data_IF_737680741260
#
_entry.id   IF_737680741260
#
_cell.length_a   1.000
_cell.length_b   1.000
_cell.length_c   1.000
_cell.angle_alpha   90.00
_cell.angle_beta   90.00
_cell.angle_gamma   90.00
#
_symmetry.space_group_name_H-M   'P 1'
#
loop_
_entity.id
_entity.type
_entity.pdbx_description
1 polymer ?
#
# COMPACT_ATOMS: atom_id res chain seq x y z
N UNK A 1 18.25 1.67 -10.83
CA UNK A 1 17.45 2.90 -11.82
C UNK A 1 16.45 2.59 -12.53
N UNK A 2 16.12 1.10 -12.94
CA UNK A 2 14.83 0.77 -13.75
C UNK A 2 13.68 0.89 -13.00
N UNK A 3 13.32 0.21 -11.57
CA UNK A 3 12.09 0.51 -10.89
C UNK A 3 12.09 1.86 -10.25
N UNK A 4 12.96 2.90 -9.75
CA UNK A 4 12.59 4.39 -10.01
C UNK A 4 11.41 4.87 -11.11
N UNK A 5 12.71 4.86 -12.32
CA UNK A 5 12.11 5.47 -13.22
C UNK A 5 10.33 4.86 -13.71
N UNK A 6 10.32 3.82 -13.71
CA UNK A 6 8.85 3.01 -13.56
C UNK A 6 7.62 3.69 -12.44
N UNK A 7 8.46 3.86 -11.45
CA UNK A 7 8.02 4.37 -10.04
C UNK A 7 8.13 6.00 -10.47
N UNK A 8 8.32 6.64 -11.34
CA UNK A 8 8.20 8.15 -12.27
C UNK A 8 6.86 7.51 -12.95
N UNK A 9 6.40 6.60 -14.11
CA UNK A 9 5.02 6.37 -14.60
C UNK A 9 4.08 6.27 -13.43
N UNK A 10 4.30 5.25 -12.63
CA UNK A 10 3.05 5.36 -11.80
C UNK A 10 2.40 6.36 -10.95
N UNK A 11 3.48 7.34 -10.94
CA UNK A 11 3.32 8.52 -10.25
C UNK A 11 2.19 9.47 -11.66
N UNK A 12 2.66 9.16 -12.43
CA UNK A 12 1.41 9.54 -13.82
C UNK A 12 0.01 9.22 -13.64
N UNK A 13 0.14 7.69 -13.21
CA UNK A 13 -1.03 7.35 -13.68
C UNK A 13 -1.67 7.53 -12.48
N UNK A 14 -1.58 7.69 -11.24
CA UNK A 14 -2.20 8.19 -10.08
C UNK A 14 -2.70 9.75 -10.04
N UNK A 15 -1.80 10.22 -10.70
CA UNK A 15 -2.00 11.90 -11.51
C UNK A 15 -3.04 12.14 -12.14
N UNK A 16 -3.54 10.81 -12.49
CA UNK A 16 -4.54 10.52 -13.82
C UNK A 16 -6.04 10.63 -12.78
N UNK A 17 -5.75 9.76 -12.12
CA UNK A 17 -6.85 9.60 -11.41
C UNK A 17 -7.14 10.32 -10.73
N UNK A 18 -6.61 11.18 -9.52
CA UNK A 18 -6.63 12.48 -9.02
C UNK A 18 -7.36 13.01 -9.80
N UNK A 19 -6.86 13.69 -11.20
CA UNK A 19 -7.72 14.34 -11.90
C UNK A 19 -8.98 14.20 -11.80
N UNK A 20 -9.17 12.80 -12.34
CA UNK A 20 -10.77 12.63 -12.61
C UNK A 20 -11.54 12.64 -11.52
N UNK A 21 -10.85 12.50 -10.09
CA UNK A 21 -11.26 12.65 -8.66
C UNK A 21 -12.24 14.16 -8.60
N UNK A 22 -11.05 14.89 -8.48
CA UNK A 22 -11.58 16.24 -8.25
C UNK A 22 -11.91 17.18 -9.28
N UNK A 23 -11.59 16.87 -10.67
CA UNK A 23 -13.02 16.92 -11.84
C UNK A 23 -14.26 16.96 -11.16
N UNK A 24 -14.85 15.46 -11.06
CA UNK A 24 -15.97 15.31 -10.83
C UNK A 24 -16.40 15.82 -9.48
N UNK A 25 -15.68 16.09 -8.20
CA UNK A 25 -15.59 16.44 -7.13
C UNK A 25 -15.98 17.52 -7.31
N UNK A 26 -15.68 18.55 -8.16
CA UNK A 26 -16.23 19.79 -8.34
C UNK A 26 -17.54 20.82 -9.51
N UNK A 27 -17.67 18.95 -9.75
CA UNK A 27 -18.92 19.07 -10.64
C UNK A 27 -20.27 18.68 -9.97
N UNK A 28 -20.40 18.56 -8.45
CA UNK A 28 -21.15 17.69 -7.70
C UNK A 28 -20.84 17.57 -6.37
N UNK A 29 -20.47 18.81 -5.44
CA UNK A 29 -19.73 19.37 -4.02
C UNK A 29 -20.81 18.34 -3.52
N UNK A 30 -22.49 18.96 -3.47
CA UNK A 30 -23.49 18.45 -2.60
C UNK A 30 -22.92 17.39 -2.47
N UNK A 31 -22.76 16.00 -3.53
CA UNK A 31 -23.01 14.56 -3.26
C UNK A 31 -21.01 14.09 -3.11
N UNK A 32 -20.66 14.96 -2.73
CA UNK A 32 -19.35 14.26 -2.06
C UNK A 32 -19.58 15.04 -0.72
N UNK A 33 -20.18 16.44 0.01
CA UNK A 33 -20.62 16.23 1.27
C UNK A 33 -21.68 15.38 1.85
N UNK A 34 -22.43 14.11 0.80
CA UNK A 34 -23.55 13.46 1.37
C UNK A 34 -22.35 12.02 1.11
N UNK A 35 -22.32 11.63 0.61
CA UNK A 35 -21.29 10.09 0.87
C UNK A 35 -19.96 10.39 1.51
N UNK A 36 -19.21 11.06 1.70
CA UNK A 36 -18.23 11.07 3.04
C UNK A 36 -18.05 11.19 4.26
N UNK A 37 -19.91 11.15 4.17
CA UNK A 37 -20.57 11.54 5.66
C UNK A 37 -20.60 9.77 6.32
N UNK A 38 -20.59 8.70 5.27
CA UNK A 38 -20.81 7.38 5.35
C UNK A 38 -19.58 7.12 5.99
N UNK A 39 -18.36 7.59 5.35
CA UNK A 39 -17.21 6.83 5.65
C UNK A 39 -16.70 6.77 6.99
N UNK A 40 -16.32 5.48 8.01
CA UNK A 40 -15.55 5.51 9.47
C UNK A 40 -14.02 5.55 8.99
N UNK A 41 -13.98 6.81 9.82
CA UNK A 41 -12.24 8.02 10.06
C UNK A 41 -11.69 7.01 10.47
N UNK A 42 -12.29 6.76 11.80
CA UNK A 42 -11.36 6.08 13.12
C UNK A 42 -11.09 5.21 12.10
N UNK A 43 -11.87 4.14 12.09
CA UNK A 43 -11.03 2.93 11.54
C UNK A 43 -9.82 2.81 9.79
N UNK A 44 -10.63 3.49 8.96
CA UNK A 44 -9.78 3.93 8.09
C UNK A 44 -8.43 4.83 8.48
N UNK A 45 -8.47 5.31 9.30
CA UNK A 45 -7.20 5.98 10.15
C UNK A 45 -6.45 4.70 10.64
N UNK A 46 -7.01 3.94 11.24
CA UNK A 46 -6.41 2.78 12.04
C UNK A 46 -5.60 1.94 10.99
N UNK A 47 -6.38 1.67 9.84
CA UNK A 47 -5.90 0.90 8.77
C UNK A 47 -4.60 1.39 7.96
N UNK A 48 -4.72 2.86 7.88
CA UNK A 48 -3.77 3.78 7.22
C UNK A 48 -2.42 4.13 8.32
N UNK A 49 -2.53 3.94 10.00
CA UNK A 49 -1.55 3.81 10.74
C UNK A 49 -0.44 2.47 10.45
N UNK A 50 -1.49 1.12 9.93
CA UNK A 50 -0.86 -0.11 10.35
C UNK A 50 -0.25 -0.25 8.99
N UNK A 51 -0.57 0.49 7.72
CA UNK A 51 -0.10 0.47 6.26
C UNK A 51 1.29 1.67 6.18
N UNK A 52 1.51 2.77 6.95
CA UNK A 52 2.29 3.59 7.20
C UNK A 52 3.56 3.06 8.46
N UNK A 53 2.77 1.93 9.65
CA UNK A 53 3.92 1.27 10.19
C UNK A 53 4.45 0.05 9.28
N UNK A 54 3.96 -0.54 8.56
CA UNK A 54 4.54 -1.23 7.60
C UNK A 54 5.38 -0.85 7.05
N UNK A 55 5.80 0.60 6.51
CA UNK A 55 6.76 0.88 5.95
C UNK A 55 8.19 1.18 6.43
N UNK A 56 8.00 1.48 8.10
CA UNK A 56 9.27 1.28 8.92
C UNK A 56 9.89 -0.32 8.94
N UNK A 57 9.02 -1.02 9.03
CA UNK A 57 9.09 -2.48 9.20
C UNK A 57 9.33 -3.14 7.69
N UNK A 58 9.15 -2.58 6.30
CA UNK A 58 9.84 -2.55 5.29
C UNK A 58 11.31 -2.23 5.31
N UNK A 59 11.66 -0.79 5.62
CA UNK A 59 13.04 -0.66 5.64
C UNK A 59 13.91 -1.10 6.73
N UNK A 60 13.66 -1.51 7.44
CA UNK A 60 14.31 -2.51 8.91
C UNK A 60 14.81 -4.03 8.01
N UNK A 61 14.05 -4.30 7.35
CA UNK A 61 14.17 -5.56 6.20
C UNK A 61 15.15 -5.48 5.05
N UNK A 62 15.23 -4.18 4.86
CA UNK A 62 16.70 -3.90 3.65
C UNK A 62 17.58 -3.22 4.37
N UNK A 63 17.96 -3.36 5.51
CA UNK A 63 18.79 -2.72 6.35
C UNK A 63 19.63 -4.01 7.06
N UNK A 64 18.77 -5.45 6.71
CA UNK A 64 19.16 -6.37 7.09
C UNK A 64 19.64 -6.99 5.42
N UNK A 65 19.22 -6.84 4.55
CA UNK A 65 19.52 -7.70 3.25
C UNK A 65 20.79 -6.89 2.93
N UNK A 66 21.07 -5.18 3.20
CA UNK A 66 22.09 -4.59 2.87
C UNK A 66 23.60 -5.27 3.78
N UNK A 67 23.27 -5.75 4.65
CA UNK A 67 24.04 -6.76 5.65
C UNK A 67 24.15 -7.83 5.14
N UNK A 68 23.83 -8.00 4.46
CA UNK A 68 23.77 -9.36 3.63
C UNK A 68 22.96 -10.47 4.60
N UNK A 69 22.11 -10.26 5.76
CA UNK A 69 21.64 -10.96 6.67
C UNK A 69 20.45 -11.06 6.27
N UNK A 70 19.94 -12.33 5.82
CA UNK A 70 19.00 -13.18 5.18
C UNK A 70 18.07 -13.69 5.92
N UNK A 71 18.25 -14.24 7.25
CA UNK A 71 17.96 -14.79 8.40
C UNK A 71 17.89 -14.00 9.64
N UNK A 72 17.13 -14.34 10.44
CA UNK A 72 17.00 -14.15 11.85
C UNK A 72 18.41 -15.07 12.59
N UNK A 73 19.15 -14.33 13.10
CA UNK A 73 20.34 -15.20 14.43
C UNK A 73 19.92 -15.44 15.85
N UNK A 74 18.32 -14.44 15.93
CA UNK A 74 18.04 -15.19 17.45
C UNK A 74 16.03 -14.24 17.27
N UNK A 75 15.63 -14.35 18.42
CA UNK A 75 14.55 -14.11 18.69
C UNK A 75 14.39 -12.70 18.75
N UNK A 76 15.17 -11.51 19.43
CA UNK A 76 15.11 -10.07 19.43
C UNK A 76 14.85 -9.56 18.24
N UNK A 77 14.22 -8.21 17.94
CA UNK A 77 14.12 -7.55 16.69
C UNK A 77 15.40 -7.25 15.73
N UNK A 78 16.02 -6.87 17.31
CA UNK A 78 17.34 -6.56 16.65
C UNK A 78 18.13 -7.16 15.93
N UNK A 79 17.91 -8.87 15.93
CA UNK A 79 18.50 -10.12 15.47
C UNK A 79 17.72 -10.40 14.13
N UNK A 80 16.90 -10.20 13.47
CA UNK A 80 15.96 -10.45 12.64
C UNK A 80 16.70 -10.09 11.73
N UNK A 81 16.70 -10.91 10.53
CA UNK A 81 16.73 -10.63 9.18
C UNK A 81 15.81 -10.25 8.21
N UNK A 82 16.41 -9.83 7.06
CA UNK A 82 15.52 -9.52 5.96
C UNK A 82 14.16 -10.13 6.18
N UNK A 83 13.94 -11.65 5.86
CA UNK A 83 12.89 -12.44 5.75
C UNK A 83 12.06 -12.03 6.74
N UNK A 84 12.39 -11.66 8.26
CA UNK A 84 11.35 -11.76 9.47
C UNK A 84 10.81 -10.18 9.59
N UNK A 85 11.52 -9.05 8.61
CA UNK A 85 11.05 -8.04 8.66
C UNK A 85 10.27 -8.17 7.57
N UNK A 86 10.29 -8.16 6.35
CA UNK A 86 9.23 -8.87 4.96
C UNK A 86 8.02 -9.36 5.49
N UNK A 87 8.29 -10.55 6.50
CA UNK A 87 7.39 -11.23 6.28
C UNK A 87 6.02 -10.23 7.31
N UNK A 88 6.69 -9.65 8.38
CA UNK A 88 6.50 -8.90 9.57
C UNK A 88 5.76 -7.81 8.23
N UNK A 89 6.35 -6.77 7.61
CA UNK A 89 5.57 -6.04 6.13
C UNK A 89 4.22 -6.57 5.97
N UNK A 90 4.48 -7.75 5.61
CA UNK A 90 3.37 -8.52 4.74
C UNK A 90 2.25 -8.55 5.05
N UNK A 91 2.49 -9.52 6.63
CA UNK A 91 1.62 -9.27 7.38
C UNK A 91 0.64 -7.86 7.44
N UNK A 92 1.42 -7.00 8.10
CA UNK A 92 1.00 -5.83 8.22
C UNK A 92 0.12 -5.10 6.68
N UNK A 93 0.71 -5.60 5.77
CA UNK A 93 0.05 -5.44 4.14
C UNK A 93 -1.35 -6.10 3.96
N UNK A 94 -1.24 -7.27 4.36
CA UNK A 94 -2.21 -7.78 3.92
C UNK A 94 -3.42 -7.55 5.36
N UNK A 95 -3.42 -7.38 6.45
CA UNK A 95 -4.30 -6.89 7.51
C UNK A 95 -4.81 -5.21 6.76
N UNK A 96 -4.15 -4.56 6.24
CA UNK A 96 -4.43 -3.37 5.46
C UNK A 96 -5.69 -3.79 4.30
N UNK A 97 -5.20 -4.94 3.29
CA UNK A 97 -6.06 -4.75 2.47
C UNK A 97 -7.50 -5.71 2.69
N UNK A 98 -6.97 -6.62 3.61
CA UNK A 98 -8.41 -6.90 4.69
C UNK A 98 -9.17 -6.44 4.84
N UNK A 99 -8.66 -5.07 5.27
CA UNK A 99 -9.65 -3.84 6.25
C UNK A 99 -9.96 -3.28 5.06
N UNK A 100 -9.41 -3.11 3.86
CA UNK A 100 -9.68 -1.75 2.63
C UNK A 100 -11.11 -3.22 1.76
N UNK A 101 -10.91 -4.14 1.95
CA UNK A 101 -12.13 -5.04 1.28
C UNK A 101 -13.15 -4.85 2.64
N UNK A 102 -13.45 -4.74 3.71
CA UNK A 102 -14.09 -4.93 4.59
C UNK A 102 -14.78 -3.31 4.29
N UNK A 103 -13.79 -2.42 4.31
CA UNK A 103 -14.71 -1.05 3.91
C UNK A 103 -15.19 -1.16 3.11
N UNK A 104 -15.08 -2.16 1.67
CA UNK A 104 -15.82 -2.07 0.52
C UNK A 104 -16.87 -2.33 0.97
N UNK A 105 -17.25 -3.44 1.24
CA UNK A 105 -18.43 -4.47 1.66
C UNK A 105 -19.12 -3.90 2.24
N UNK A 106 -18.68 -2.99 3.87
CA UNK A 106 -19.92 -2.06 4.28
C UNK A 106 -20.24 -1.05 3.16
N UNK A 107 -19.49 -0.33 2.77
CA UNK A 107 -19.70 0.82 1.66
C UNK A 107 -21.21 0.54 0.61
N UNK A 108 -20.53 -0.62 -0.11
CA UNK A 108 -21.55 -1.51 -0.85
C UNK A 108 -23.12 -1.47 -0.17
N UNK A 109 -23.33 -2.54 1.04
CA UNK A 109 -24.11 -2.90 1.96
C UNK A 109 -25.35 -1.39 2.01
N UNK A 110 -24.87 -0.16 1.93
CA UNK A 110 -25.21 1.25 2.49
C UNK A 110 -25.66 1.56 1.27
N UNK A 111 -25.03 0.98 -0.09
CA UNK A 111 -25.87 1.78 -1.37
C UNK A 111 -24.65 2.30 -2.10
N UNK A 112 -23.66 2.46 -1.47
CA UNK A 112 -21.90 3.08 -2.43
C UNK A 112 -22.13 2.27 -3.25
N UNK A 113 -22.10 1.59 -4.35
CA UNK A 113 -21.75 0.95 -5.12
C UNK A 113 -20.64 1.75 -6.31
N UNK A 114 -19.75 0.98 -7.41
CA UNK A 114 -19.22 1.08 -8.36
C UNK A 114 -19.98 1.90 -9.53
N UNK A 115 -21.51 1.50 -9.51
CA UNK A 115 -21.75 2.33 -10.40
C UNK A 115 -22.98 3.26 -9.59
N UNK A 116 -23.16 3.55 -8.63
CA UNK A 116 -24.33 4.34 -7.89
C UNK A 116 -24.37 5.54 -8.16
N UNK A 117 -23.42 6.21 -8.41
CA UNK A 117 -22.97 7.86 -8.60
C UNK A 117 -21.36 8.01 -9.08
N UNK A 118 -21.16 9.36 -9.29
CA UNK A 118 -20.15 9.83 -9.34
C UNK A 118 -18.66 9.63 -8.44
N UNK A 119 -19.40 9.91 -7.47
CA UNK A 119 -18.47 9.53 -5.83
C UNK A 119 -18.13 8.09 -5.77
N UNK A 120 -19.05 7.01 -6.01
CA UNK A 120 -19.33 6.06 -5.46
C UNK A 120 -17.68 5.02 -6.95
N UNK A 121 -18.11 5.70 -7.78
CA UNK A 121 -17.13 5.31 -9.04
C UNK A 121 -15.55 6.04 -8.95
N UNK A 122 -15.92 7.13 -8.45
CA UNK A 122 -14.24 7.83 -8.47
C UNK A 122 -13.45 7.18 -6.62
N UNK A 123 -14.20 7.02 -5.88
CA UNK A 123 -13.61 6.46 -5.08
C UNK A 123 -12.99 5.12 -5.26
N UNK A 124 -13.66 4.47 -5.55
CA UNK A 124 -13.83 2.79 -5.96
C UNK A 124 -12.37 2.53 -7.14
N UNK A 125 -12.50 3.46 -8.07
CA UNK A 125 -11.92 3.87 -8.75
C UNK A 125 -10.11 3.83 -8.39
N UNK A 126 -9.70 4.70 -7.52
CA UNK A 126 -8.83 5.99 -6.90
C UNK A 126 -8.10 4.86 -5.56
N UNK A 127 -8.83 4.30 -5.09
CA UNK A 127 -8.36 3.55 -3.97
C UNK A 127 -8.84 1.67 -4.26
N UNK A 128 -9.15 1.60 -5.38
CA UNK A 128 -9.28 0.32 -6.12
C UNK A 128 -7.90 -0.29 -6.89
N UNK A 129 -7.83 0.97 -7.83
CA UNK A 129 -6.36 0.77 -8.54
C UNK A 129 -5.15 0.55 -7.13
N UNK A 130 -5.16 1.12 -6.36
CA UNK A 130 -4.39 1.54 -5.06
C UNK A 130 -4.12 0.17 -4.52
N UNK A 131 -5.49 -0.81 -3.89
CA UNK A 131 -5.83 -1.71 -3.34
C UNK A 131 -4.42 -3.18 -4.44
N UNK A 132 -4.89 -2.97 -5.82
CA UNK A 132 -4.22 -3.52 -6.70
C UNK A 132 -2.57 -3.57 -6.64
N UNK A 133 -2.34 -2.25 -6.54
CA UNK A 133 -0.73 -2.21 -6.09
C UNK A 133 -0.58 -2.70 -4.59
N UNK A 134 -1.00 -2.74 -3.85
CA UNK A 134 -0.37 -3.28 -2.29
C UNK A 134 -0.59 -4.34 -2.46
N UNK A 135 -1.60 -5.25 -3.24
CA UNK A 135 -1.28 -6.48 -2.97
C UNK A 135 -0.25 -7.08 -4.15
N UNK A 136 -0.14 -6.22 -5.38
CA UNK A 136 1.22 -6.63 -6.36
C UNK A 136 2.00 -6.81 -5.45
N UNK A 137 2.54 -5.41 -4.36
CA UNK A 137 3.52 -5.40 -3.56
C UNK A 137 3.54 -6.62 -2.78
N UNK A 138 2.65 -6.91 -2.11
CA UNK A 138 2.52 -8.17 -1.18
C UNK A 138 3.25 -9.47 -2.09
N UNK A 139 3.00 -9.58 -3.27
CA UNK A 139 3.35 -10.87 -4.04
C UNK A 139 4.53 -10.41 -4.26
N UNK A 140 5.43 -9.48 -4.45
CA UNK A 140 6.83 -8.95 -4.45
C UNK A 140 7.14 -9.46 -3.28
N UNK A 141 6.62 -8.90 -2.52
CA UNK A 141 7.40 -9.21 -1.05
C UNK A 141 7.73 -10.78 -0.71
N UNK A 142 6.29 -11.87 -0.85
CA UNK A 142 6.30 -13.48 -1.12
C UNK A 142 7.41 -13.92 -1.71
N UNK A 143 7.55 -13.10 -2.98
CA UNK A 143 8.67 -13.54 -4.20
C UNK A 143 10.29 -13.83 -3.53
N UNK A 144 10.22 -12.13 -3.06
CA UNK A 144 11.77 -12.43 -2.72
C UNK A 144 12.18 -12.59 -1.44
N UNK A 145 11.08 -13.11 -0.43
CA UNK A 145 11.18 -14.18 1.04
C UNK A 145 11.38 -15.44 0.46
N UNK A 146 10.71 -16.14 -0.80
CA UNK A 146 10.79 -17.11 -1.72
C UNK A 146 12.22 -17.20 -1.74
N UNK A 147 12.54 -16.39 -2.90
CA UNK A 147 13.81 -16.32 -3.12
C UNK A 147 15.15 -16.55 -2.10
N UNK A 148 14.97 -15.91 -0.88
CA UNK A 148 15.92 -15.49 0.07
C UNK A 148 16.14 -16.95 0.52
N UNK A 149 15.15 -18.34 0.41
CA UNK A 149 15.28 -19.18 0.63
C UNK A 149 15.37 -20.62 -0.55
N UNK A 150 15.55 -20.48 -1.81
CA UNK A 150 15.55 -20.82 -2.71
C UNK A 150 17.58 -20.57 -2.84
N UNK A 151 17.85 -19.79 -2.80
CA UNK A 151 19.23 -19.34 -3.06
C UNK A 151 20.38 -20.44 -2.07
N UNK A 152 21.13 -20.41 -2.53
CA UNK A 152 22.40 -21.17 -2.04
C UNK A 152 23.60 -19.98 -1.36
N UNK A 153 23.52 -19.02 -1.79
CA UNK A 153 24.33 -17.82 -0.83
C UNK A 153 23.31 -16.44 -1.35
N UNK A 154 23.31 -15.67 -0.15
CA UNK A 154 22.47 -14.37 -0.55
C UNK A 154 23.76 -13.31 -0.65
N UNK A 155 23.56 -12.67 -1.43
CA UNK A 155 24.48 -11.62 -2.08
C UNK A 155 24.03 -10.30 -2.65
N UNK A 156 24.58 -9.64 -3.23
CA UNK A 156 23.91 -8.32 -3.68
C UNK A 156 23.46 -8.29 -4.58
N UNK A 157 23.23 -9.04 -5.17
CA UNK A 157 21.98 -9.22 -6.30
C UNK A 157 20.21 -9.63 -5.73
N UNK A 158 20.33 -10.36 -4.34
CA UNK A 158 19.27 -10.42 -3.75
C UNK A 158 18.80 -9.44 -2.74
N UNK A 159 19.71 -8.67 -2.39
CA UNK A 159 20.12 -7.60 -1.55
C UNK A 159 19.48 -6.65 -2.50
N UNK A 160 19.91 -6.24 -3.69
CA UNK A 160 19.48 -5.35 -4.74
C UNK A 160 17.68 -5.38 -5.27
N UNK A 161 17.50 -6.65 -5.49
CA UNK A 161 16.11 -7.20 -5.59
C UNK A 161 15.42 -6.58 -4.43
N UNK A 162 15.57 -7.16 -3.31
CA UNK A 162 14.84 -6.63 -1.80
C UNK A 162 14.69 -4.98 -1.70
N UNK A 163 15.81 -4.13 -2.20
CA UNK A 163 15.74 -2.80 -1.86
C UNK A 163 15.07 -2.43 -3.26
N UNK A 164 14.73 -2.77 -3.69
CA UNK A 164 13.72 -2.19 -5.36
C UNK A 164 12.48 -2.74 -5.23
N UNK A 165 11.84 -3.48 -4.25
CA UNK A 165 10.44 -4.16 -3.48
C UNK A 165 10.08 -3.07 -2.52
N UNK A 166 11.15 -2.61 -1.91
CA UNK A 166 11.18 -1.61 -0.67
C UNK A 166 10.32 -0.55 -1.07
N UNK A 167 11.52 0.18 -2.19
CA UNK A 167 10.76 1.00 -2.72
C UNK A 167 9.83 1.30 -3.49
N UNK A 168 9.49 0.07 -4.00
CA UNK A 168 7.76 0.10 -4.59
C UNK A 168 6.81 0.26 -3.17
N UNK A 169 7.45 -0.19 -2.05
CA UNK A 169 6.05 -0.53 -1.23
C UNK A 169 5.94 0.93 -0.51
N UNK A 170 7.29 1.42 -0.28
CA UNK A 170 7.03 2.54 0.04
C UNK A 170 6.45 3.71 -0.78
N UNK A 171 6.64 3.69 -1.85
CA UNK A 171 5.84 4.64 -3.06
C UNK A 171 4.43 4.45 -2.91
N UNK A 172 4.25 3.17 -2.89
CA UNK A 172 2.84 2.62 -2.60
C UNK A 172 2.04 3.14 -1.37
N UNK A 173 2.81 3.21 -0.20
CA UNK A 173 2.11 3.97 1.46
C UNK A 173 2.11 5.43 0.89
N UNK A 174 3.51 6.17 0.48
CA UNK A 174 3.11 7.51 -0.18
C UNK A 174 1.57 7.66 -1.10
N UNK A 175 1.18 7.10 -2.03
CA UNK A 175 -0.10 6.83 -2.75
C UNK A 175 -0.58 7.49 -1.63
N UNK A 176 -0.79 6.11 -0.74
CA UNK A 176 -2.05 6.01 -0.14
C UNK A 176 -2.02 7.23 1.20
N UNK A 177 -0.89 7.99 1.60
CA UNK A 177 -1.28 8.78 2.40
C UNK A 177 -1.66 10.24 1.43
N UNK A 178 -1.36 10.04 0.22
CA UNK A 178 -2.43 11.06 -0.35
C UNK A 178 -3.68 11.02 -0.55
N UNK A 179 -4.14 9.66 -0.67
CA UNK A 179 -5.74 9.30 -0.90
C UNK A 179 -5.96 9.79 0.69
N UNK A 180 -5.89 9.44 1.21
CA UNK A 180 -6.46 9.43 2.51
C UNK A 180 -6.33 10.74 3.30
N UNK A 181 -5.37 12.02 2.86
CA UNK A 181 -5.85 13.41 3.22
C UNK A 181 -6.78 13.96 2.31
N UNK A 182 -7.14 13.08 0.99
CA UNK A 182 -7.75 13.74 -0.22
C UNK A 182 -8.89 13.42 0.02
N UNK A 183 -9.30 12.31 0.63
CA UNK A 183 -10.64 11.50 0.52
C UNK A 183 -11.44 11.33 2.01
N UNK A 184 -10.82 11.42 2.77
CA UNK A 184 -11.20 11.02 4.58
C UNK A 184 -11.08 12.32 5.18
N UNK A 185 -9.58 13.07 5.17
CA UNK A 185 -9.76 14.53 5.40
C UNK A 185 -10.42 15.81 5.01
N UNK A 186 -9.96 16.03 3.60
CA UNK A 186 -10.34 17.03 2.62
C UNK A 186 -12.00 16.14 2.16
N UNK A 187 -13.22 16.63 2.83
CA UNK A 187 -14.61 16.34 2.56
C UNK A 187 -14.39 18.10 1.58
#
# INVERSE_FOLDING_TARGET
MGTIVWLGSEVMFFAGLFAIYFTLRSAAPEQWAAESSLLNIPFSLTNTLILVASSFTAQFGVFAAERLQPRATGWKPTQWGMVEWFFLTYAMGAIFVAGQVYEYAILVSEGVTLDSNAYGAAFYLTTGFHGLHVTGGLIAFLLVIGRAYAVKRFGHKEASSAIAVSYYWHFVDVVWIALFMIIYVLK
#
